data_IF_890160573651
#
_entry.id   IF_890160573651
#
_cell.length_a   1.000
_cell.length_b   1.000
_cell.length_c   1.000
_cell.angle_alpha   90.00
_cell.angle_beta   90.00
_cell.angle_gamma   90.00
#
_symmetry.space_group_name_H-M   'P 1'
#
loop_
_entity.id
_entity.type
_entity.pdbx_description
1 polymer ?
#
# COMPACT_ATOMS: atom_id res chain seq x y z
N UNK A 1 28.34 1.89 -11.76
CA UNK A 1 27.35 3.00 -10.51
C UNK A 1 26.90 1.08 -9.80
N UNK A 2 27.65 1.66 -8.61
CA UNK A 2 26.77 0.29 -7.89
C UNK A 2 25.59 0.96 -7.46
N UNK A 3 24.48 0.22 -7.19
CA UNK A 3 23.02 0.27 -6.62
C UNK A 3 22.95 -0.43 -5.65
N UNK A 4 22.81 -0.49 -4.71
CA UNK A 4 22.00 -1.61 -3.49
C UNK A 4 20.78 -1.17 -3.75
N UNK A 5 19.85 -1.99 -4.36
CA UNK A 5 18.17 -2.09 -4.01
C UNK A 5 17.89 -2.44 -3.03
N UNK A 6 16.80 -1.78 -2.54
CA UNK A 6 16.52 -1.52 -0.76
C UNK A 6 15.50 -2.91 -0.86
N UNK A 7 15.81 -4.32 -0.22
CA UNK A 7 14.43 -5.18 -0.31
C UNK A 7 13.71 -5.01 0.89
N UNK A 8 14.31 -4.68 2.03
CA UNK A 8 13.08 -4.47 2.85
C UNK A 8 14.23 -3.10 3.67
N UNK A 9 13.27 -2.66 4.47
CA UNK A 9 13.67 -1.76 5.26
C UNK A 9 12.42 -1.04 6.26
N UNK A 10 13.15 -0.61 7.42
CA UNK A 10 12.60 -0.16 9.09
C UNK A 10 10.88 0.58 9.05
N UNK A 11 10.93 1.32 7.43
CA UNK A 11 9.64 2.07 7.07
C UNK A 11 8.40 1.01 6.87
N UNK A 12 8.92 -0.25 6.01
CA UNK A 12 8.06 -1.30 5.85
C UNK A 12 7.52 -2.10 6.83
N UNK A 13 8.58 -2.49 7.92
CA UNK A 13 8.15 -3.21 9.16
C UNK A 13 6.95 -2.04 9.98
N UNK A 14 7.08 -1.26 10.17
CA UNK A 14 6.44 -0.19 11.17
C UNK A 14 4.65 -0.45 10.12
N UNK A 15 5.07 -0.08 8.73
CA UNK A 15 3.44 -0.23 8.38
C UNK A 15 2.83 -1.43 8.50
N UNK A 16 3.86 -2.41 8.08
CA UNK A 16 3.34 -3.74 8.01
C UNK A 16 2.79 -4.15 9.53
N UNK A 17 3.25 -3.25 10.77
CA UNK A 17 2.09 -3.48 11.78
C UNK A 17 1.17 -2.79 11.70
N UNK A 18 1.38 -1.25 11.77
CA UNK A 18 0.37 -0.64 11.66
C UNK A 18 -1.14 -0.96 10.60
N UNK A 19 -0.76 -1.77 9.75
CA UNK A 19 -1.92 -2.42 8.98
C UNK A 19 -2.40 -3.89 9.42
N UNK A 20 -1.65 -4.31 10.45
CA UNK A 20 -2.40 -5.48 10.96
C UNK A 20 -3.39 -5.15 12.03
N UNK A 21 -2.46 -4.02 12.68
CA UNK A 21 -3.49 -2.79 13.78
C UNK A 21 -4.83 -2.85 13.21
N UNK A 22 -4.86 -1.79 12.04
CA UNK A 22 -6.25 -1.16 11.65
C UNK A 22 -6.95 -2.48 11.10
N UNK A 23 -7.03 -3.86 11.05
CA UNK A 23 -7.66 -5.26 10.67
C UNK A 23 -7.78 -5.41 11.61
N UNK A 24 -7.11 -5.26 12.97
CA UNK A 24 -7.61 -5.91 14.24
C UNK A 24 -8.70 -5.01 14.90
N UNK A 25 -8.83 -3.54 14.10
CA UNK A 25 -9.48 -3.02 14.75
C UNK A 25 -9.29 -1.89 15.81
N UNK A 26 -7.57 -2.15 16.21
CA UNK A 26 -6.36 -1.22 17.05
C UNK A 26 -6.20 0.36 16.20
N UNK A 27 -7.59 1.05 15.66
CA UNK A 27 -7.23 2.05 15.32
C UNK A 27 -6.12 3.11 15.53
N UNK A 28 -6.14 3.39 17.14
CA UNK A 28 -4.89 4.26 17.39
C UNK A 28 -3.79 4.00 17.54
N UNK A 29 -3.31 2.34 17.52
CA UNK A 29 -1.94 2.35 17.16
C UNK A 29 -2.05 1.97 16.19
N UNK A 30 -2.55 2.21 15.19
CA UNK A 30 -2.18 1.58 13.76
C UNK A 30 -1.79 3.18 13.45
N UNK A 31 -2.54 4.06 13.46
CA UNK A 31 -2.33 5.73 13.14
C UNK A 31 -0.68 6.15 14.09
N UNK A 32 -0.92 5.91 15.43
CA UNK A 32 0.35 5.82 16.48
C UNK A 32 1.83 5.70 15.03
N UNK A 33 1.96 4.41 14.49
CA UNK A 33 2.59 3.32 13.43
C UNK A 33 3.15 4.39 12.42
N UNK A 34 1.63 4.65 12.13
CA UNK A 34 1.57 5.80 10.82
C UNK A 34 2.70 6.82 11.02
N UNK A 35 1.83 7.62 11.91
CA UNK A 35 2.45 8.84 12.39
C UNK A 35 4.20 9.00 12.92
N UNK A 36 4.85 7.30 13.35
CA UNK A 36 6.07 7.60 13.28
C UNK A 36 6.85 8.05 11.82
N UNK A 37 6.01 7.32 10.89
CA UNK A 37 6.55 7.15 9.78
C UNK A 37 6.85 9.22 9.22
N UNK A 38 5.45 9.41 9.39
CA UNK A 38 5.59 11.19 9.21
C UNK A 38 6.20 11.99 9.94
N UNK A 39 6.03 12.13 10.94
CA UNK A 39 6.98 12.76 12.02
C UNK A 39 9.01 12.46 11.16
N UNK A 40 8.43 11.17 10.56
CA UNK A 40 10.75 11.22 10.00
C UNK A 40 10.63 12.26 8.96
N UNK A 41 9.38 11.93 8.28
CA UNK A 41 9.38 12.73 7.13
C UNK A 41 8.99 13.88 7.28
N UNK A 42 9.25 14.68 8.31
CA UNK A 42 9.29 16.21 9.18
C UNK A 42 7.38 17.01 8.91
N UNK A 43 6.85 15.64 9.31
CA UNK A 43 5.31 16.53 9.32
C UNK A 43 5.03 16.28 10.89
N UNK A 44 4.34 17.72 10.96
CA UNK A 44 3.96 17.75 12.72
C UNK A 44 3.08 18.46 12.82
N UNK A 45 2.15 18.68 14.20
CA UNK A 45 0.70 19.32 14.18
C UNK A 45 -0.71 18.64 13.60
N UNK A 46 -1.08 19.14 13.09
CA UNK A 46 -2.39 18.76 12.61
C UNK A 46 -1.88 18.07 11.03
N UNK A 47 -0.78 17.63 10.36
CA UNK A 47 -0.34 16.93 9.65
C UNK A 47 -0.16 15.65 10.25
N UNK A 48 -0.69 14.94 11.43
CA UNK A 48 -0.47 14.03 12.02
C UNK A 48 -1.61 13.13 12.26
N UNK A 49 -2.17 11.80 11.82
CA UNK A 49 -3.46 11.49 11.84
C UNK A 49 -4.03 11.11 13.19
N UNK A 50 -4.68 11.67 13.51
CA UNK A 50 -5.76 10.91 14.65
C UNK A 50 -7.51 10.26 14.30
N UNK A 51 -7.67 9.30 15.18
CA UNK A 51 -8.87 9.37 15.03
C UNK A 51 -10.46 9.88 14.36
N UNK A 52 -9.84 10.88 15.27
CA UNK A 52 -10.79 12.17 14.89
C UNK A 52 -10.54 13.04 13.61
N UNK A 53 -9.70 12.92 12.88
CA UNK A 53 -8.94 13.60 11.69
C UNK A 53 -9.86 12.63 10.28
N UNK A 54 -9.48 11.28 10.54
CA UNK A 54 -9.11 10.44 9.46
C UNK A 54 -10.66 10.91 8.49
N UNK A 55 -11.65 11.22 8.96
CA UNK A 55 -13.01 11.35 8.26
C UNK A 55 -12.78 12.88 7.49
N UNK A 56 -12.68 13.51 8.27
CA UNK A 56 -12.21 14.72 7.43
C UNK A 56 -11.27 14.55 6.20
N UNK A 57 -10.62 14.11 6.47
CA UNK A 57 -9.62 13.61 5.45
C UNK A 57 -9.67 12.69 4.22
N UNK A 58 -11.12 12.85 4.33
CA UNK A 58 -11.44 11.37 3.55
C UNK A 58 -11.63 10.14 3.42
N UNK A 59 -10.76 9.63 4.52
CA UNK A 59 -10.21 8.62 4.86
C UNK A 59 -11.55 7.29 5.29
N UNK A 60 -11.89 6.28 4.49
CA UNK A 60 -12.66 5.70 5.18
C UNK A 60 -12.91 5.08 6.41
N UNK A 61 -11.23 4.60 6.38
CA UNK A 61 -11.42 3.69 7.95
C UNK A 61 -9.53 3.88 7.95
N UNK A 62 -9.08 3.63 8.90
CA UNK A 62 -7.84 3.76 9.31
C UNK A 62 -7.01 2.52 8.72
N UNK A 63 -7.42 1.93 8.19
CA UNK A 63 -6.79 1.14 7.11
C UNK A 63 -6.84 1.56 5.58
N UNK A 64 -7.38 2.34 5.11
CA UNK A 64 -7.08 3.82 4.23
C UNK A 64 -5.87 4.22 4.06
N UNK A 65 -5.93 4.94 5.54
CA UNK A 65 -4.49 5.78 6.14
C UNK A 65 -3.67 4.78 5.54
N UNK A 66 -3.10 4.05 6.56
CA UNK A 66 -2.29 2.98 6.61
C UNK A 66 -1.61 3.11 4.66
N UNK A 67 -3.01 2.21 3.83
CA UNK A 67 -2.25 1.86 2.47
C UNK A 67 -2.07 3.07 1.82
N UNK A 68 -2.30 4.29 2.22
CA UNK A 68 -2.20 5.43 1.74
C UNK A 68 -0.90 5.62 1.82
N UNK A 69 -0.47 5.89 3.45
CA UNK A 69 0.89 6.21 3.43
C UNK A 69 2.24 4.91 3.28
N UNK A 70 1.44 4.03 2.85
CA UNK A 70 2.39 2.93 2.15
C UNK A 70 2.58 3.11 0.62
N UNK A 71 1.75 3.92 0.22
CA UNK A 71 2.08 4.49 -0.83
C UNK A 71 2.99 5.21 -1.27
N UNK A 72 2.39 5.99 -0.23
CA UNK A 72 3.86 7.62 -0.80
C UNK A 72 5.17 7.10 -0.23
N UNK A 73 5.44 6.44 1.17
CA UNK A 73 6.79 5.87 1.79
C UNK A 73 7.15 4.94 0.52
N UNK A 74 7.23 4.05 0.04
CA UNK A 74 7.47 2.79 -0.44
C UNK A 74 6.98 3.14 -1.94
N UNK A 75 7.15 4.20 -2.31
CA UNK A 75 6.81 4.57 -3.80
C UNK A 75 7.84 4.23 -4.65
N UNK A 76 7.80 3.67 -5.98
CA UNK A 76 8.87 3.43 -6.65
C UNK A 76 9.77 1.68 -6.44
N UNK A 77 9.56 0.90 -5.11
CA UNK A 77 9.77 0.36 -4.58
C UNK A 77 8.94 -1.50 -4.73
N UNK A 78 8.32 -1.41 -5.69
CA UNK A 78 7.43 -2.87 -6.00
C UNK A 78 6.79 -2.80 -5.23
N UNK A 79 5.72 -2.41 -3.92
CA UNK A 79 4.78 -2.73 -3.67
C UNK A 79 2.83 -2.73 -3.83
N UNK A 80 2.95 -1.60 -4.91
CA UNK A 80 1.76 -1.25 -5.07
C UNK A 80 0.83 -2.29 -5.70
N UNK A 81 1.04 -2.63 -6.25
CA UNK A 81 0.61 -3.86 -6.88
C UNK A 81 -0.48 -4.66 -5.89
N UNK A 82 0.78 -5.48 -5.29
CA UNK A 82 0.12 -6.78 -3.95
C UNK A 82 -0.37 -5.63 -2.84
N UNK A 83 -0.43 -4.76 -2.49
CA UNK A 83 -0.51 -3.80 -1.23
C UNK A 83 -2.31 -3.70 -1.75
N UNK A 84 -2.73 -3.49 -3.39
CA UNK A 84 -3.94 -3.36 -3.25
C UNK A 84 -4.62 -4.71 -3.87
N UNK A 85 -4.04 -5.11 -4.43
CA UNK A 85 -4.53 -6.57 -4.49
C UNK A 85 -5.05 -7.70 -3.18
N UNK A 86 -3.71 -7.79 -2.53
CA UNK A 86 -4.10 -8.51 -1.55
C UNK A 86 -5.60 -7.81 -0.38
N UNK A 87 -5.44 -6.81 -0.26
CA UNK A 87 -6.71 -5.81 0.27
C UNK A 87 -7.67 -6.03 -0.79
N UNK A 88 -8.25 -6.46 -1.91
CA UNK A 88 -9.39 -6.41 -2.17
C UNK A 88 -9.30 -5.27 -2.78
N UNK A 89 -8.88 -4.25 -3.34
CA UNK A 89 -8.93 -3.11 -3.73
C UNK A 89 -8.56 -3.12 -5.30
N UNK A 90 -9.06 -2.81 -6.25
CA UNK A 90 -8.75 -2.09 -7.47
C UNK A 90 -7.89 -1.49 -7.56
N UNK A 91 -7.10 -1.13 -8.99
CA UNK A 91 -5.92 -0.72 -8.83
C UNK A 91 -6.42 0.21 -10.78
N UNK A 92 -6.40 1.84 -9.90
CA UNK A 92 -6.99 3.03 -11.00
C UNK A 92 -5.54 3.26 -11.50
N UNK A 93 -5.54 2.92 -13.12
CA UNK A 93 -4.67 3.15 -14.22
C UNK A 93 -4.71 4.37 -15.01
N UNK A 94 -6.17 5.30 -14.70
CA UNK A 94 -6.42 6.45 -15.54
C UNK A 94 -5.83 7.74 -15.12
N UNK A 95 -4.70 7.82 -15.28
CA UNK A 95 -4.05 8.85 -15.22
C UNK A 95 -3.21 8.96 -16.57
N UNK A 96 -2.30 10.38 -16.60
CA UNK A 96 -2.05 10.63 -18.38
C UNK A 96 -0.71 9.73 -18.54
N UNK A 97 -0.64 8.94 -19.61
CA UNK A 97 0.27 7.78 -20.20
C UNK A 97 -0.12 7.72 -21.50
N UNK A 98 1.02 6.52 -21.43
CA UNK A 98 1.08 5.60 -22.61
C UNK A 98 0.14 4.18 -22.88
N UNK A 99 0.00 3.96 -21.00
CA UNK A 99 -0.83 2.71 -20.70
C UNK A 99 -2.38 2.47 -21.29
N UNK A 100 -2.70 1.43 -20.76
CA UNK A 100 -4.38 1.82 -21.08
C UNK A 100 -5.04 2.24 -20.01
N UNK A 101 -5.91 3.34 -20.77
CA UNK A 101 -7.29 3.91 -19.39
C UNK A 101 -7.68 2.83 -18.72
N UNK A 102 -7.50 1.74 -17.79
CA UNK A 102 -8.26 1.40 -17.28
C UNK A 102 -8.24 0.73 -15.88
N UNK A 103 -9.34 0.32 -15.08
CA UNK A 103 -9.35 -0.02 -13.47
C UNK A 103 -9.25 -1.35 -13.56
N UNK A 104 -7.87 -1.74 -13.11
CA UNK A 104 -8.06 -3.61 -13.05
C UNK A 104 -8.29 -3.86 -11.75
N UNK A 105 -9.64 -4.79 -12.10
CA UNK A 105 -10.17 -5.53 -10.54
C UNK A 105 -9.48 -6.25 -10.07
N UNK A 106 -9.86 -6.05 -8.66
CA UNK A 106 -8.76 -7.23 -7.80
C UNK A 106 -8.86 -8.09 -7.90
N UNK A 107 -10.08 -8.91 -8.97
CA UNK A 107 -10.12 -10.12 -9.04
C UNK A 107 -10.05 -10.99 -10.39
N UNK A 108 -9.33 -10.09 -11.42
CA UNK A 108 -9.17 -10.10 -12.65
C UNK A 108 -8.38 -11.30 -13.01
N UNK A 109 -8.59 -12.35 -13.50
CA UNK A 109 -7.63 -13.22 -14.08
C UNK A 109 -6.05 -13.10 -14.40
N UNK A 110 -5.96 -11.85 -14.90
CA UNK A 110 -4.83 -11.42 -15.60
C UNK A 110 -3.44 -11.30 -14.28
N UNK A 111 -4.35 -10.50 -12.83
CA UNK A 111 -3.15 -10.71 -11.83
C UNK A 111 -2.35 -11.38 -11.56
N UNK A 112 -2.52 -12.68 -11.72
CA UNK A 112 -2.27 -14.27 -11.09
C UNK A 112 -0.83 -14.57 -12.71
N UNK A 113 0.08 -14.86 -12.10
CA UNK A 113 1.01 -14.77 -12.72
C UNK A 113 0.64 -16.49 -13.50
N UNK A 114 0.39 -17.05 -14.87
CA UNK A 114 -0.01 -18.09 -14.97
C UNK A 114 1.35 -18.61 -15.05
N UNK A 115 1.08 -20.32 -15.05
CA UNK A 115 2.08 -21.30 -14.39
C UNK A 115 2.83 -21.80 -16.27
N UNK A 116 3.64 -21.39 -16.48
CA UNK A 116 4.55 -21.55 -17.62
C UNK A 116 3.62 -22.50 -18.35
N UNK A 117 4.08 -22.82 -19.96
CA UNK A 117 3.38 -23.93 -20.77
C UNK A 117 4.26 -25.28 -20.72
N UNK A 118 5.41 -24.63 -20.56
CA UNK A 118 6.15 -26.08 -20.67
C UNK A 118 6.13 -27.05 -19.39
N UNK A 119 5.85 -26.36 -18.40
CA UNK A 119 5.56 -27.15 -16.85
C UNK A 119 4.22 -27.59 -16.77
N UNK A 120 3.05 -27.63 -17.62
CA UNK A 120 1.45 -27.79 -17.56
C UNK A 120 1.32 -28.54 -18.63
N UNK A 121 2.30 -28.93 -19.89
CA UNK A 121 2.46 -29.76 -21.23
C UNK A 121 3.28 -30.60 -20.44
N UNK A 122 3.63 -31.29 -19.23
CA UNK A 122 4.34 -32.68 -19.41
C UNK A 122 3.06 -33.61 -19.04
N UNK A 123 2.87 -34.61 -20.00
CA UNK A 123 1.85 -35.57 -19.90
C UNK A 123 2.72 -37.39 -19.32
#
# INVERSE_FOLDING_TARGET
MLSSPVMLRWGEVLLNRAEAYAKLGKETEALADVNVIRQRAGLSGDALFTTHNIKERGYGSALDVVLDERRLELAFEGHRMFDLYRNKKDMDRRFAGVQPWEIVKYDDSKIQYPIPFDETSVK
#
